data_IF_904540307035
#
_entry.id   IF_904540307035
#
_cell.length_a   1.000
_cell.length_b   1.000
_cell.length_c   1.000
_cell.angle_alpha   90.00
_cell.angle_beta   90.00
_cell.angle_gamma   90.00
#
_symmetry.space_group_name_H-M   'P 1'
#
loop_
_entity.id
_entity.type
_entity.pdbx_description
1 polymer ?
#
# COMPACT_ATOMS: atom_id res chain seq x y z
N UNK A 1 39.63 12.78 16.52
CA UNK A 1 39.04 12.01 16.80
C UNK A 1 37.34 13.01 16.74
N UNK A 2 36.35 12.47 16.33
CA UNK A 2 35.17 12.78 16.26
C UNK A 2 34.64 11.91 17.04
N UNK A 3 33.77 13.30 17.54
CA UNK A 3 32.90 13.24 19.11
C UNK A 3 31.56 13.05 18.22
N UNK A 4 30.84 11.46 18.69
CA UNK A 4 29.73 11.20 18.40
C UNK A 4 28.88 11.28 20.12
N UNK A 5 28.38 12.69 19.37
CA UNK A 5 26.92 13.08 20.63
C UNK A 5 25.85 12.10 20.26
N UNK A 6 25.94 11.00 20.98
CA UNK A 6 25.21 9.74 21.99
C UNK A 6 23.64 10.45 22.39
N UNK A 7 22.80 11.08 21.82
CA UNK A 7 21.55 11.62 22.22
C UNK A 7 20.60 10.52 22.34
N UNK A 8 20.86 10.14 23.67
CA UNK A 8 19.95 9.42 24.78
C UNK A 8 18.81 10.30 25.42
N UNK A 9 17.84 9.98 24.43
CA UNK A 9 16.33 10.97 25.18
C UNK A 9 15.62 9.87 25.74
N UNK A 10 16.06 10.24 27.24
CA UNK A 10 15.42 9.99 28.15
C UNK A 10 14.05 10.26 28.23
N UNK A 11 13.32 9.42 28.11
CA UNK A 11 11.51 9.87 27.64
C UNK A 11 11.77 9.41 29.34
N UNK A 12 11.37 10.66 30.15
CA UNK A 12 11.21 11.16 31.36
C UNK A 12 9.20 10.49 31.37
N UNK A 13 9.01 9.22 31.83
CA UNK A 13 7.47 8.85 31.48
C UNK A 13 7.09 9.55 33.13
N UNK A 14 5.97 10.91 33.07
CA UNK A 14 5.30 11.74 33.97
C UNK A 14 4.51 10.49 34.89
N UNK A 15 4.47 11.12 36.08
CA UNK A 15 3.63 9.91 36.85
C UNK A 15 1.63 10.51 36.34
N UNK A 16 2.03 11.31 35.39
CA UNK A 16 -0.24 11.47 35.23
C UNK A 16 0.38 10.25 33.62
N UNK A 17 1.08 10.01 32.99
CA UNK A 17 1.30 8.93 32.06
C UNK A 17 0.58 7.81 32.49
N UNK A 18 0.75 7.29 33.78
CA UNK A 18 0.96 5.75 34.21
C UNK A 18 -0.91 5.47 34.01
N UNK A 19 -1.91 6.32 34.20
CA UNK A 19 -3.19 6.56 34.40
C UNK A 19 -3.38 5.80 33.07
N UNK A 20 -3.15 6.22 31.54
CA UNK A 20 -3.17 5.45 30.62
C UNK A 20 -2.42 4.21 30.36
N UNK A 21 -1.76 3.86 30.87
CA UNK A 21 -1.33 2.05 30.44
C UNK A 21 -2.41 0.83 31.29
N UNK A 22 -2.39 0.62 30.20
CA UNK A 22 -3.19 -0.93 30.20
C UNK A 22 -4.04 -1.22 28.52
N UNK A 23 -4.82 -2.03 28.92
CA UNK A 23 -5.69 -2.35 27.95
C UNK A 23 -7.06 -1.97 28.11
N UNK A 24 -7.46 -1.30 27.16
CA UNK A 24 -9.03 -0.74 26.55
C UNK A 24 -9.49 -1.47 25.44
N UNK A 25 -10.73 -1.86 25.28
CA UNK A 25 -11.56 -2.88 24.71
C UNK A 25 -12.79 -1.73 24.18
N UNK A 26 -12.87 -1.52 22.77
CA UNK A 26 -14.42 -1.08 22.42
C UNK A 26 -15.50 -1.09 23.11
N UNK A 27 -16.49 -0.13 23.40
CA UNK A 27 -17.45 0.06 23.98
C UNK A 27 -18.38 -0.43 22.24
N UNK A 28 -18.74 -1.57 22.17
CA UNK A 28 -19.13 -2.15 20.69
C UNK A 28 -19.73 -2.96 20.70
N UNK A 29 -20.54 -4.12 21.54
CA UNK A 29 -21.33 -5.22 21.25
C UNK A 29 -20.96 -5.94 20.35
N UNK A 30 -20.74 -5.71 18.93
CA UNK A 30 -20.26 -6.23 17.88
C UNK A 30 -19.04 -6.37 17.19
N UNK A 31 -17.89 -5.97 18.05
CA UNK A 31 -16.48 -5.24 17.83
C UNK A 31 -15.91 -5.34 18.56
N UNK A 32 -14.88 -6.21 18.43
CA UNK A 32 -13.48 -6.56 19.60
C UNK A 32 -12.38 -5.29 19.01
N UNK A 33 -12.37 -4.40 19.01
CA UNK A 33 -11.41 -3.98 18.73
C UNK A 33 -10.80 -3.30 20.02
N UNK A 34 -8.98 -3.25 19.85
CA UNK A 34 -8.52 -3.35 21.81
C UNK A 34 -7.03 -2.39 21.52
N UNK A 35 -6.98 -1.80 22.43
CA UNK A 35 -5.80 -0.17 21.92
C UNK A 35 -4.83 -0.85 23.36
N UNK A 36 -3.80 -1.63 23.52
CA UNK A 36 -3.03 -2.12 24.51
C UNK A 36 -1.61 -0.67 24.44
N UNK A 37 -1.90 0.48 25.91
CA UNK A 37 -0.44 1.34 25.74
C UNK A 37 0.29 0.91 26.98
N UNK A 38 1.50 0.41 26.82
CA UNK A 38 2.63 -0.16 27.32
C UNK A 38 3.71 1.30 27.98
N UNK A 39 3.52 0.68 28.88
CA UNK A 39 4.70 1.71 29.89
C UNK A 39 6.21 1.59 29.66
N UNK A 40 6.67 0.73 28.17
CA UNK A 40 7.76 1.14 27.42
C UNK A 40 7.73 2.31 26.54
N UNK A 41 6.60 2.72 26.18
CA UNK A 41 6.47 3.85 25.45
C UNK A 41 6.01 3.50 24.24
N UNK A 42 5.41 2.00 23.89
CA UNK A 42 4.67 1.43 22.96
C UNK A 42 2.78 0.95 22.56
N UNK A 43 2.72 1.07 22.18
CA UNK A 43 0.66 0.39 21.73
C UNK A 43 0.81 -0.22 20.72
N UNK A 44 -0.08 -0.84 21.02
CA UNK A 44 -0.70 -2.18 19.93
C UNK A 44 -2.60 -1.70 19.53
N UNK A 45 -2.76 -1.13 18.26
CA UNK A 45 -4.09 -1.17 18.48
C UNK A 45 -4.45 -2.05 17.31
N UNK A 46 -5.57 -2.90 17.63
CA UNK A 46 -6.34 -3.75 16.85
C UNK A 46 -7.48 -3.14 16.61
N UNK A 47 -7.91 -3.38 15.31
CA UNK A 47 -9.01 -2.69 14.52
C UNK A 47 -10.13 -3.39 13.82
N UNK A 48 -11.45 -3.68 13.98
CA UNK A 48 -11.70 -4.49 12.77
C UNK A 48 -12.08 -3.46 11.53
N UNK A 49 -11.74 -3.49 10.46
CA UNK A 49 -12.00 -2.90 8.88
C UNK A 49 -13.49 -3.51 8.70
N UNK A 50 -13.88 -2.78 7.49
CA UNK A 50 -14.93 -3.30 7.07
C UNK A 50 -15.36 -4.44 6.98
N UNK A 51 -15.38 -5.26 6.99
CA UNK A 51 -15.29 -6.60 6.69
C UNK A 51 -15.49 -7.22 8.16
N UNK A 52 -15.85 -8.32 8.72
CA UNK A 52 -15.78 -9.66 9.84
C UNK A 52 -14.59 -10.44 9.74
N UNK A 53 -13.90 -10.22 8.69
CA UNK A 53 -12.34 -11.17 8.63
C UNK A 53 -10.85 -9.95 8.08
N UNK A 54 -11.63 -8.66 8.10
CA UNK A 54 -10.23 -7.99 8.05
C UNK A 54 -9.89 -6.88 9.50
N UNK A 55 -9.05 -7.08 9.82
CA UNK A 55 -7.88 -6.92 11.10
C UNK A 55 -6.82 -5.97 10.67
N UNK A 56 -6.98 -4.27 10.79
CA UNK A 56 -5.68 -3.38 11.43
C UNK A 56 -5.40 -3.64 12.09
N UNK A 57 -3.57 -4.02 12.23
CA UNK A 57 -3.11 -3.79 13.48
C UNK A 57 -1.88 -2.54 13.23
N UNK A 58 -2.46 -1.80 14.32
CA UNK A 58 -1.14 -0.58 14.46
C UNK A 58 -0.45 -0.62 15.06
N UNK A 59 0.82 0.04 14.98
CA UNK A 59 1.80 -0.06 16.39
C UNK A 59 2.67 0.74 16.33
N UNK A 60 3.12 1.59 17.44
CA UNK A 60 4.16 2.74 17.17
C UNK A 60 4.10 3.20 18.51
N UNK A 61 4.61 4.47 19.35
CA UNK A 61 4.82 5.33 20.16
C UNK A 61 3.66 6.40 20.34
N UNK A 62 3.30 6.27 21.89
CA UNK A 62 2.14 7.10 22.10
C UNK A 62 2.86 8.43 23.53
N UNK A 63 1.83 9.27 23.78
CA UNK A 63 2.28 10.52 24.18
C UNK A 63 0.41 10.85 24.64
N UNK A 64 0.98 11.56 26.08
CA UNK A 64 -0.05 11.69 26.97
C UNK A 64 -0.10 13.08 27.27
N UNK A 65 -0.47 14.30 26.66
CA UNK A 65 -0.69 15.69 27.06
C UNK A 65 -1.60 16.09 27.84
N UNK A 66 -2.05 16.58 29.19
CA UNK A 66 -2.80 16.45 29.64
C UNK A 66 -4.05 15.65 29.99
N UNK A 67 -5.03 15.35 28.72
CA UNK A 67 -6.47 14.40 28.57
C UNK A 67 -6.15 14.11 27.24
N UNK A 68 -5.13 14.32 26.56
CA UNK A 68 -4.79 14.20 25.12
C UNK A 68 -4.49 12.85 24.94
N UNK A 69 -4.09 11.57 24.44
CA UNK A 69 -3.68 10.40 24.32
C UNK A 69 -3.45 10.56 22.97
N UNK A 70 -2.15 11.05 22.00
CA UNK A 70 -2.21 10.53 20.78
C UNK A 70 -0.88 9.38 20.82
N UNK A 71 -1.65 8.58 19.75
CA UNK A 71 -0.90 7.63 19.24
C UNK A 71 -0.46 7.88 17.53
N UNK A 72 0.89 7.44 17.33
CA UNK A 72 2.31 7.26 16.77
C UNK A 72 2.21 6.56 15.98
N UNK A 73 1.69 6.51 14.60
CA UNK A 73 1.69 5.38 13.62
C UNK A 73 2.81 5.72 12.32
N UNK A 74 3.74 4.89 12.44
CA UNK A 74 4.72 4.93 11.19
C UNK A 74 4.44 3.45 10.90
N UNK A 75 4.21 4.18 9.08
CA UNK A 75 3.89 2.85 8.06
C UNK A 75 4.95 3.16 7.11
N UNK A 76 5.92 2.28 6.82
CA UNK A 76 5.82 2.02 6.11
C UNK A 76 5.77 1.66 4.58
N UNK A 77 5.98 2.43 3.82
CA UNK A 77 5.02 1.93 2.38
C UNK A 77 6.51 2.00 1.06
N UNK A 78 6.46 1.01 -0.17
CA UNK A 78 7.40 1.69 -1.03
C UNK A 78 7.01 2.53 -1.79
N UNK A 79 7.57 3.37 -2.50
CA UNK A 79 7.41 4.16 -3.60
C UNK A 79 7.11 3.43 -5.12
N UNK A 80 6.14 2.27 -5.28
CA UNK A 80 5.91 1.53 -6.26
C UNK A 80 5.77 2.60 -7.56
N UNK A 81 6.61 3.09 -7.74
CA UNK A 81 6.10 4.10 -9.11
C UNK A 81 6.18 2.95 -10.83
N UNK A 82 5.26 2.96 -11.34
CA UNK A 82 5.39 2.48 -12.95
C UNK A 82 5.01 3.65 -13.90
N UNK A 83 6.46 3.65 -15.00
CA UNK A 83 5.58 4.63 -16.07
C UNK A 83 5.50 3.17 -17.05
N UNK A 84 4.70 4.24 -18.36
CA UNK A 84 4.04 3.49 -19.62
C UNK A 84 3.92 4.54 -20.70
N UNK A 85 4.84 4.27 -21.57
CA UNK A 85 4.93 4.68 -22.92
C UNK A 85 4.36 3.92 -23.41
N UNK A 86 3.38 4.31 -24.68
CA UNK A 86 2.84 3.85 -25.59
C UNK A 86 3.20 4.55 -26.76
N UNK A 87 3.43 4.05 -28.18
CA UNK A 87 3.82 4.48 -29.49
C UNK A 87 2.89 4.03 -30.18
N UNK A 88 2.11 5.20 -30.63
CA UNK A 88 1.09 4.43 -31.99
C UNK A 88 1.43 4.77 -33.18
N UNK A 89 1.04 4.00 -34.25
CA UNK A 89 1.34 4.41 -35.40
C UNK A 89 0.39 4.34 -36.13
N UNK A 90 0.59 4.84 -37.23
CA UNK A 90 -0.79 4.94 -38.58
C UNK A 90 -1.12 3.69 -39.15
N UNK A 91 -0.13 2.61 -39.18
CA UNK A 91 -0.17 1.68 -40.04
C UNK A 91 0.34 0.50 -38.97
N UNK A 92 -0.74 0.70 -37.60
CA UNK A 92 -0.76 -0.87 -36.55
C UNK A 92 -0.10 -2.31 -37.64
N UNK A 93 1.00 -2.98 -36.46
CA UNK A 93 0.87 -4.12 -37.10
C UNK A 93 0.13 -5.11 -36.44
N UNK A 94 -0.02 -6.66 -37.09
CA UNK A 94 -1.15 -7.41 -36.41
C UNK A 94 -0.05 -7.96 -35.03
N UNK A 95 1.07 -7.14 -34.48
CA UNK A 95 1.88 -7.54 -33.19
C UNK A 95 1.73 -6.56 -32.18
N UNK A 96 2.10 -6.66 -30.65
CA UNK A 96 2.20 -6.20 -30.13
C UNK A 96 3.67 -6.33 -29.05
N UNK A 97 4.76 -5.58 -28.93
CA UNK A 97 5.71 -5.77 -28.21
C UNK A 97 5.77 -4.99 -27.34
N UNK A 98 5.82 -5.59 -25.85
CA UNK A 98 6.17 -5.32 -24.79
C UNK A 98 7.05 -4.94 -24.23
N UNK A 99 8.06 -4.32 -24.16
CA UNK A 99 9.01 -4.08 -23.63
C UNK A 99 8.86 -4.17 -21.95
N UNK A 100 10.16 -4.27 -21.18
CA UNK A 100 9.68 -4.10 -19.57
C UNK A 100 11.29 -3.97 -18.95
N UNK A 101 11.67 -2.69 -18.70
CA UNK A 101 12.94 -1.95 -17.90
C UNK A 101 12.94 -1.56 -17.49
N UNK A 102 14.02 -1.25 -16.12
CA UNK A 102 13.99 -0.31 -15.06
C UNK A 102 13.77 0.85 -15.59
N UNK A 103 13.65 2.25 -14.64
CA UNK A 103 13.76 3.53 -14.80
C UNK A 103 15.65 3.79 -15.53
N UNK A 104 16.50 2.62 -15.03
CA UNK A 104 17.60 2.70 -15.13
C UNK A 104 18.25 2.57 -16.94
N UNK A 105 17.16 1.87 -17.21
CA UNK A 105 17.13 1.21 -18.90
C UNK A 105 17.41 -0.27 -18.53
N UNK A 106 17.76 -0.79 -17.64
CA UNK A 106 17.38 -2.42 -17.53
C UNK A 106 17.13 -2.83 -18.04
N UNK A 107 16.91 -4.07 -18.46
CA UNK A 107 16.19 -5.38 -19.43
C UNK A 107 15.68 -6.30 -17.90
N UNK A 108 14.06 -5.97 -17.87
CA UNK A 108 13.87 -7.27 -16.60
C UNK A 108 13.45 -8.67 -17.55
N UNK A 109 14.04 -9.75 -17.53
CA UNK A 109 13.81 -11.15 -17.85
C UNK A 109 12.55 -11.61 -17.09
N UNK A 110 12.18 -12.53 -17.67
CA UNK A 110 11.23 -13.34 -16.66
C UNK A 110 10.02 -12.72 -16.15
N UNK A 111 9.84 -11.82 -16.36
CA UNK A 111 8.82 -10.52 -15.85
C UNK A 111 7.40 -11.62 -16.64
N UNK A 112 6.35 -11.69 -15.13
CA UNK A 112 5.01 -12.24 -15.77
C UNK A 112 3.62 -10.78 -16.60
N UNK A 113 3.38 -10.62 -17.68
CA UNK A 113 2.55 -10.18 -18.15
C UNK A 113 1.24 -11.01 -18.66
N UNK A 114 -0.17 -10.58 -18.10
CA UNK A 114 -1.15 -10.99 -18.73
C UNK A 114 -1.61 -9.75 -19.50
N UNK A 115 -1.93 -10.74 -20.86
CA UNK A 115 -2.46 -9.84 -21.75
C UNK A 115 -3.99 -10.23 -21.99
N UNK A 116 -5.07 -9.50 -21.85
CA UNK A 116 -6.40 -9.66 -22.15
C UNK A 116 -7.53 -9.11 -22.37
N UNK A 117 -8.04 -9.53 -23.27
CA UNK A 117 -9.15 -8.49 -23.26
C UNK A 117 -10.35 -8.33 -22.90
N UNK A 118 -11.20 -7.73 -22.35
CA UNK A 118 -12.63 -8.00 -21.75
C UNK A 118 -14.08 -8.51 -22.48
N UNK A 119 -13.18 -8.38 -23.72
CA UNK A 119 -14.33 -9.33 -24.67
C UNK A 119 -14.65 -10.75 -24.28
N UNK A 120 -15.83 -11.15 -23.83
CA UNK A 120 -16.11 -12.71 -23.67
C UNK A 120 -15.02 -13.29 -24.70
N UNK A 121 -14.55 -14.51 -24.71
CA UNK A 121 -14.02 -15.46 -25.86
C UNK A 121 -12.90 -14.86 -26.46
N UNK A 122 -12.18 -14.09 -26.33
CA UNK A 122 -10.68 -13.89 -26.95
C UNK A 122 -10.37 -14.21 -25.95
N UNK A 123 -8.76 -14.60 -26.81
CA UNK A 123 -7.61 -15.45 -25.55
C UNK A 123 -7.14 -14.70 -24.76
N UNK A 124 -6.65 -15.17 -23.56
CA UNK A 124 -5.45 -14.66 -22.67
C UNK A 124 -4.30 -15.14 -22.84
N UNK A 125 -3.20 -14.45 -22.60
CA UNK A 125 -2.03 -14.80 -22.49
C UNK A 125 -1.52 -14.35 -21.35
N UNK A 126 -0.61 -15.62 -20.67
CA UNK A 126 -0.30 -15.85 -19.55
C UNK A 126 1.58 -16.33 -20.17
N UNK A 127 2.56 -15.11 -20.56
CA UNK A 127 3.70 -14.80 -20.66
C UNK A 127 4.88 -14.29 -19.71
N UNK A 128 5.77 -14.73 -20.27
CA UNK A 128 7.26 -14.10 -19.71
C UNK A 128 8.25 -13.48 -20.51
N UNK A 129 8.23 -12.76 -19.66
CA UNK A 129 9.63 -11.73 -20.54
C UNK A 129 10.82 -12.40 -21.27
N UNK A 130 11.21 -12.56 -22.15
CA UNK A 130 12.60 -13.14 -22.11
C UNK A 130 14.20 -12.42 -21.77
N UNK A 131 15.42 -12.99 -22.14
CA UNK A 131 16.27 -12.09 -21.08
C UNK A 131 15.91 -10.45 -21.11
N UNK A 132 16.19 -10.34 -22.60
CA UNK A 132 16.26 -8.15 -23.15
C UNK A 132 14.69 -8.39 -22.31
N UNK A 133 13.91 -8.54 -22.02
CA UNK A 133 12.54 -7.56 -21.45
C UNK A 133 11.39 -7.78 -22.25
N UNK A 134 11.68 -8.78 -23.35
CA UNK A 134 10.62 -8.73 -24.78
C UNK A 134 9.81 -9.80 -24.47
N UNK A 135 8.33 -8.74 -24.37
CA UNK A 135 7.47 -10.37 -25.02
C UNK A 135 7.10 -9.78 -26.78
N UNK A 136 6.37 -10.70 -27.38
CA UNK A 136 5.51 -10.41 -28.24
C UNK A 136 4.78 -11.10 -28.69
N UNK A 137 3.40 -10.80 -28.26
CA UNK A 137 1.66 -11.16 -28.61
C UNK A 137 1.26 -10.86 -30.02
N UNK A 138 0.27 -11.99 -30.33
CA UNK A 138 -0.65 -11.02 -31.42
C UNK A 138 -1.51 -9.90 -31.17
N UNK A 139 -1.77 -9.57 -31.50
CA UNK A 139 -2.83 -8.31 -31.03
C UNK A 139 -4.05 -8.82 -31.03
N UNK A 140 -5.61 -8.32 -30.32
CA UNK A 140 -6.72 -9.01 -30.57
C UNK A 140 -7.32 -7.13 -31.32
N UNK A 141 -8.08 -8.19 -32.64
CA UNK A 141 -8.44 -7.35 -33.68
C UNK A 141 -10.06 -6.77 -33.21
N UNK A 142 -10.12 -5.40 -32.91
CA UNK A 142 -11.10 -4.66 -31.68
C UNK A 142 -11.54 -4.34 -32.94
N UNK A 143 -13.19 -4.55 -33.47
CA UNK A 143 -13.96 -4.05 -34.49
C UNK A 143 -14.63 -2.46 -34.36
N UNK A 144 -14.48 -2.60 -32.94
CA UNK A 144 -15.45 -0.96 -32.69
C UNK A 144 -15.05 -0.18 -31.00
N UNK A 145 -14.34 0.70 -31.26
CA UNK A 145 -13.67 1.32 -29.99
C UNK A 145 -14.45 1.77 -29.43
N UNK A 146 -16.12 2.07 -29.67
CA UNK A 146 -16.98 2.89 -28.67
C UNK A 146 -17.67 1.84 -27.40
N UNK A 147 -17.14 0.68 -27.15
CA UNK A 147 -17.25 0.34 -25.43
C UNK A 147 -16.02 -1.44 -25.71
N UNK A 148 -14.72 -1.23 -26.83
CA UNK A 148 -14.06 -1.80 -26.60
C UNK A 148 -12.72 -2.00 -26.15
N UNK A 149 -12.24 -2.36 -24.70
CA UNK A 149 -10.93 -2.03 -23.87
C UNK A 149 -9.99 -3.02 -23.96
N UNK A 150 -8.90 -3.54 -24.69
CA UNK A 150 -7.68 -4.48 -24.41
C UNK A 150 -6.96 -3.99 -22.60
N UNK A 151 -6.49 -4.83 -22.29
CA UNK A 151 -6.32 -4.77 -20.90
C UNK A 151 -4.88 -5.59 -20.81
N UNK A 152 -3.72 -4.61 -21.08
CA UNK A 152 -2.76 -5.24 -19.85
C UNK A 152 -2.70 -5.57 -18.46
N UNK A 153 -2.85 -6.67 -17.56
CA UNK A 153 -2.47 -6.74 -16.40
C UNK A 153 -0.90 -7.12 -15.99
N UNK A 154 -0.28 -6.69 -15.41
CA UNK A 154 1.01 -7.36 -14.60
C UNK A 154 0.77 -7.43 -13.01
N UNK A 155 1.47 -8.31 -13.01
CA UNK A 155 1.68 -9.24 -11.25
C UNK A 155 3.34 -8.94 -11.74
N UNK A 156 4.02 -8.33 -10.33
CA UNK A 156 4.93 -8.14 -10.13
C UNK A 156 5.33 -8.55 -8.89
N UNK A 157 6.93 -9.04 -8.57
CA UNK A 157 7.21 -8.69 -7.17
C UNK A 157 8.72 -7.52 -6.49
N UNK A 158 8.22 -7.05 -5.96
CA UNK A 158 9.21 -6.32 -5.22
C UNK A 158 9.37 -6.86 -3.73
N UNK A 159 10.36 -6.94 -3.21
CA UNK A 159 10.66 -7.15 -1.67
C UNK A 159 9.57 -7.96 -1.07
N UNK A 160 9.16 -8.75 -1.91
CA UNK A 160 8.56 -9.87 -1.86
C UNK A 160 6.92 -9.44 -1.31
N UNK A 161 6.71 -8.36 -1.83
CA UNK A 161 5.24 -7.58 -1.54
C UNK A 161 4.88 -8.13 -3.43
N UNK A 162 3.93 -8.43 -3.85
CA UNK A 162 2.94 -8.64 -4.97
C UNK A 162 2.41 -7.46 -5.65
N UNK A 163 2.91 -6.77 -6.64
CA UNK A 163 2.27 -5.23 -6.95
C UNK A 163 1.20 -6.01 -8.28
N UNK A 164 0.20 -5.69 -8.06
CA UNK A 164 -0.66 -5.81 -9.37
C UNK A 164 -1.00 -4.38 -10.13
N UNK A 165 -1.02 -4.23 -11.46
CA UNK A 165 -1.43 -3.48 -12.20
C UNK A 165 -2.00 -3.75 -13.52
N UNK A 166 -3.34 -2.79 -14.15
CA UNK A 166 -3.51 -2.50 -15.05
C UNK A 166 -3.71 -1.64 -15.40
N UNK A 167 -3.55 -1.66 -17.10
CA UNK A 167 -3.67 -0.15 -18.07
C UNK A 167 -4.60 -1.03 -19.40
N UNK A 168 -5.15 -0.07 -20.04
CA UNK A 168 -6.10 -0.18 -21.04
C UNK A 168 -5.11 0.34 -22.37
N UNK A 169 -5.22 -0.32 -23.25
CA UNK A 169 -4.79 -0.31 -24.75
C UNK A 169 -6.00 -0.08 -25.71
N UNK A 170 -4.77 1.02 -26.99
CA UNK A 170 -5.66 0.76 -28.53
C UNK A 170 -5.13 0.06 -29.07
N UNK A 171 -5.82 -0.65 -30.37
CA UNK A 171 -5.76 -1.47 -31.11
C UNK A 171 -4.05 -1.20 -31.55
N UNK A 172 -4.29 0.44 -32.16
CA UNK A 172 -2.82 1.05 -32.46
C UNK A 172 -1.51 0.72 -32.03
N UNK A 173 -1.62 0.54 -30.92
CA UNK A 173 -0.62 0.46 -30.18
C UNK A 173 0.70 -0.65 -30.58
N UNK A 174 1.34 -0.52 -31.43
CA UNK A 174 2.44 -1.40 -31.89
C UNK A 174 3.53 -2.05 -30.28
N UNK A 175 3.79 -0.76 -29.90
CA UNK A 175 5.19 -1.01 -28.94
C UNK A 175 4.77 -0.64 -27.44
N UNK A 176 5.14 -0.93 -26.29
CA UNK A 176 4.99 -0.42 -24.88
C UNK A 176 6.43 -0.53 -24.29
N UNK A 177 6.95 0.18 -23.47
CA UNK A 177 7.62 0.14 -22.62
C UNK A 177 6.98 0.74 -21.41
N UNK A 178 6.96 -0.52 -20.25
CA UNK A 178 6.88 -0.69 -18.69
C UNK A 178 8.06 -0.37 -18.44
N UNK A 179 8.45 0.74 -18.13
CA UNK A 179 9.58 1.36 -16.62
C UNK A 179 9.22 0.64 -15.41
N UNK A 180 9.95 0.30 -14.98
CA UNK A 180 9.54 -0.40 -13.02
C UNK A 180 10.50 0.60 -12.38
N UNK A 181 10.30 0.84 -10.82
CA UNK A 181 11.18 1.04 -10.12
C UNK A 181 11.26 -0.61 -9.53
N UNK A 182 12.64 -0.74 -10.04
CA UNK A 182 13.16 -2.25 -8.98
C UNK A 182 13.71 -2.02 -7.66
N UNK A 183 13.73 -0.83 -7.72
CA UNK A 183 14.50 -0.56 -5.86
C UNK A 183 13.53 0.53 -5.51
N UNK A 184 12.20 0.36 -5.08
CA UNK A 184 11.58 1.61 -4.60
C UNK A 184 12.18 2.16 -3.43
N UNK A 185 12.11 3.06 -3.48
CA UNK A 185 12.33 3.68 -1.79
C UNK A 185 11.37 3.74 -1.04
N UNK A 186 11.60 3.36 0.14
CA UNK A 186 10.44 3.52 1.52
C UNK A 186 10.28 4.73 1.50
N UNK A 187 9.09 4.96 1.68
CA UNK A 187 8.26 6.05 2.06
C UNK A 187 7.75 5.83 3.30
N UNK A 188 8.26 6.94 4.56
CA UNK A 188 7.59 6.76 6.04
C UNK A 188 6.05 7.51 5.80
N UNK A 189 4.97 6.89 5.88
CA UNK A 189 3.83 7.54 6.25
C UNK A 189 3.57 7.60 7.65
N UNK A 190 3.74 8.96 8.15
CA UNK A 190 3.37 8.82 9.79
C UNK A 190 1.55 9.35 10.33
N UNK A 191 0.87 8.71 10.81
CA UNK A 191 -0.18 9.12 11.03
C UNK A 191 -0.32 9.39 12.73
N UNK A 192 -1.46 10.56 12.81
CA UNK A 192 -1.62 10.27 14.02
C UNK A 192 -3.14 9.88 14.89
N UNK A 193 -3.19 9.01 15.77
CA UNK A 193 -4.62 8.85 16.15
C UNK A 193 -4.92 9.43 17.16
N UNK A 194 -6.08 10.89 17.53
CA UNK A 194 -5.96 11.10 19.01
C UNK A 194 -7.23 11.14 19.67
N UNK A 195 -6.97 10.90 20.82
CA UNK A 195 -8.32 10.65 21.87
C UNK A 195 -7.99 11.04 22.94
N UNK A 196 -9.12 11.57 23.18
CA UNK A 196 -9.69 12.09 24.82
C UNK A 196 -9.87 11.02 25.97
N UNK A 197 -8.47 11.00 26.79
CA UNK A 197 -8.55 10.47 27.78
C UNK A 197 -9.66 10.70 29.11
N UNK A 198 -10.37 10.48 29.99
CA UNK A 198 -11.68 10.46 30.87
C UNK A 198 -11.99 9.14 31.77
N UNK A 199 -11.90 9.22 32.70
CA UNK A 199 -12.70 7.95 33.59
C UNK A 199 -12.42 6.86 33.02
N UNK A 200 -11.21 6.42 32.64
CA UNK A 200 -11.09 5.54 32.44
C UNK A 200 -11.53 5.09 31.41
N UNK A 201 -11.94 6.14 30.13
CA UNK A 201 -11.96 5.44 28.56
C UNK A 201 -11.44 6.54 27.69
N UNK A 202 -11.19 6.02 26.84
CA UNK A 202 -10.32 6.93 25.73
C UNK A 202 -11.85 7.20 24.52
N UNK A 203 -11.87 8.41 23.93
CA UNK A 203 -12.95 8.44 23.02
C UNK A 203 -12.16 9.32 21.90
N UNK A 204 -11.92 8.65 20.64
CA UNK A 204 -11.50 9.16 19.54
C UNK A 204 -11.63 10.13 18.97
N UNK A 205 -11.17 11.09 18.22
CA UNK A 205 -11.88 12.43 17.67
C UNK A 205 -10.98 12.65 16.61
N UNK A 206 -9.82 12.24 16.81
CA UNK A 206 -9.00 12.28 14.81
C UNK A 206 -8.43 11.33 14.47
N UNK A 207 -8.82 10.93 13.22
CA UNK A 207 -7.84 9.58 12.84
C UNK A 207 -7.96 9.61 11.83
N UNK A 208 -7.07 9.30 10.40
CA UNK A 208 -7.16 9.58 9.24
C UNK A 208 -7.17 8.38 8.70
N UNK A 209 -7.25 7.12 9.77
CA UNK A 209 -7.64 6.09 8.88
C UNK A 209 -8.96 4.97 9.92
N UNK A 210 -9.37 5.35 10.61
CA UNK A 210 -10.58 5.43 11.63
C UNK A 210 -11.71 5.93 10.82
N UNK A 211 -12.82 5.36 10.20
CA UNK A 211 -14.43 5.52 9.53
C UNK A 211 -14.63 6.57 10.35
N UNK A 212 -14.83 6.47 11.71
CA UNK A 212 -15.78 6.93 12.64
C UNK A 212 -15.22 7.06 14.35
N UNK A 213 -15.56 8.23 14.53
CA UNK A 213 -15.43 8.11 16.36
C UNK A 213 -15.74 6.97 17.05
N UNK A 214 -14.82 6.67 17.87
CA UNK A 214 -15.07 4.77 18.93
C UNK A 214 -14.30 5.32 20.46
N UNK A 215 -15.28 4.42 21.00
CA UNK A 215 -15.53 4.43 22.51
C UNK A 215 -14.67 3.34 22.99
N UNK A 216 -13.75 3.56 24.17
CA UNK A 216 -12.92 2.43 24.72
C UNK A 216 -12.68 2.11 26.01
N UNK A 217 -13.14 1.47 26.36
CA UNK A 217 -12.65 1.15 28.16
C UNK A 217 -12.00 0.38 28.69
N UNK A 218 -11.36 0.73 29.64
CA UNK A 218 -10.40 0.40 30.25
C UNK A 218 -10.79 -0.64 30.56
N UNK A 219 -9.86 -2.41 30.77
CA UNK A 219 -10.16 -3.19 31.65
C UNK A 219 -9.46 -2.87 32.80
#
# INVERSE_FOLDING_TARGET
MKHYILFILLILISSDSERVIGIFKIIDDLNEDTIEIRKNGTYTYKERGDSCWLWNDFTGKWKLEDITLTLFETKRTLDVTSEIERNYFDNSSDSIRINVKSFNGESIGGFKIKYESLINGLPKYEVKTDNKGIVKLPKFKIESLDKEVVVIGMDYVIYSDTISEQFSIDEKVDNIIIRLNQSPDSINQYYEHKFKYKDNKLTSYESPRLSENKIYKKL
#
